data_IF_882000608957
#
_entry.id   IF_882000608957
#
_cell.length_a   1.000
_cell.length_b   1.000
_cell.length_c   1.000
_cell.angle_alpha   90.00
_cell.angle_beta   90.00
_cell.angle_gamma   90.00
#
_symmetry.space_group_name_H-M   'P 1'
#
loop_
_entity.id
_entity.type
_entity.pdbx_description
1 polymer ?
#
# COMPACT_ATOMS: atom_id res chain seq x y z
N UNK A 1 -29.26 -1.67 17.83
CA UNK A 1 -29.37 -1.78 19.54
C UNK A 1 -27.93 -0.85 19.83
N UNK A 2 -28.08 0.35 20.39
CA UNK A 2 -27.47 0.47 21.23
C UNK A 2 -26.98 0.20 22.30
N UNK A 3 -25.46 -0.03 22.91
CA UNK A 3 -24.74 -0.45 23.96
C UNK A 3 -24.97 0.79 24.80
N UNK A 4 -25.26 0.40 25.92
CA UNK A 4 -25.38 1.31 27.36
C UNK A 4 -23.61 1.56 27.50
N UNK A 5 -23.42 3.06 28.37
CA UNK A 5 -22.00 3.61 28.49
C UNK A 5 -21.16 2.50 29.66
N UNK A 6 -21.94 1.81 30.41
CA UNK A 6 -20.88 1.02 30.86
C UNK A 6 -20.58 -0.42 29.88
N UNK A 7 -21.70 -1.17 29.04
CA UNK A 7 -21.21 -1.99 27.90
C UNK A 7 -19.91 -1.41 27.04
N UNK A 8 -20.33 0.23 27.01
CA UNK A 8 -19.21 0.57 25.59
C UNK A 8 -17.62 0.47 26.80
N UNK A 9 -18.07 0.63 27.55
CA UNK A 9 -16.55 0.98 28.69
C UNK A 9 -15.59 -0.48 28.90
N UNK A 10 -16.61 -1.54 29.26
CA UNK A 10 -16.25 -2.99 29.21
C UNK A 10 -15.65 -3.03 28.20
N UNK A 11 -16.50 -3.25 26.88
CA UNK A 11 -15.75 -3.41 25.30
C UNK A 11 -14.56 -2.71 25.08
N UNK A 12 -14.24 -1.65 25.43
CA UNK A 12 -13.08 -0.87 24.77
C UNK A 12 -12.25 -1.22 25.74
N UNK A 13 -12.48 -1.29 27.16
CA UNK A 13 -11.20 -1.85 28.15
C UNK A 13 -10.86 -3.11 27.99
N UNK A 14 -11.63 -4.33 27.42
CA UNK A 14 -11.55 -5.66 27.02
C UNK A 14 -10.21 -5.55 25.66
N UNK A 15 -10.88 -4.96 24.43
CA UNK A 15 -9.79 -4.67 23.13
C UNK A 15 -8.75 -4.37 23.78
N UNK A 16 -8.86 -2.79 24.48
CA UNK A 16 -7.17 -2.16 24.73
C UNK A 16 -6.79 -3.39 24.89
N UNK A 17 -6.99 -4.31 26.38
CA UNK A 17 -6.47 -5.17 26.87
C UNK A 17 -5.84 -6.17 25.91
N UNK A 18 -6.83 -6.96 25.16
CA UNK A 18 -6.43 -8.07 24.07
C UNK A 18 -5.50 -7.36 22.91
N UNK A 19 -5.39 -6.28 22.37
CA UNK A 19 -4.04 -5.79 21.41
C UNK A 19 -3.19 -5.35 22.27
N UNK A 20 -3.00 -5.15 23.66
CA UNK A 20 -1.50 -5.11 23.93
C UNK A 20 -0.85 -6.95 24.68
N UNK A 21 -2.20 -8.03 24.66
CA UNK A 21 -1.66 -9.15 25.53
C UNK A 21 -1.42 -10.28 24.61
N UNK A 22 -3.08 -10.51 23.50
CA UNK A 22 -2.90 -11.29 22.63
C UNK A 22 -3.87 -12.27 23.23
N UNK A 23 -3.85 -12.29 24.65
CA UNK A 23 -4.70 -13.32 25.50
C UNK A 23 -5.93 -13.17 26.02
N UNK A 24 -6.83 -14.14 25.92
CA UNK A 24 -8.16 -13.98 26.21
C UNK A 24 -8.66 -13.00 28.17
N UNK A 25 -9.48 -12.68 28.11
CA UNK A 25 -9.48 -11.45 29.08
C UNK A 25 -10.68 -11.87 30.15
N UNK A 26 -9.95 -12.35 31.48
CA UNK A 26 -11.07 -12.34 32.40
C UNK A 26 -11.67 -10.98 33.14
N UNK A 27 -12.84 -11.76 33.60
CA UNK A 27 -13.74 -10.21 34.26
C UNK A 27 -12.81 -9.48 35.14
N UNK A 28 -11.85 -10.05 36.12
CA UNK A 28 -11.31 -9.73 37.18
C UNK A 28 -10.11 -9.10 36.77
N UNK A 29 -9.76 -9.12 35.42
CA UNK A 29 -8.33 -8.08 34.91
C UNK A 29 -8.76 -6.71 35.05
N UNK A 30 -10.41 -6.87 34.32
CA UNK A 30 -11.29 -5.81 34.15
C UNK A 30 -11.56 -5.11 35.21
N UNK A 31 -12.11 -5.55 36.44
CA UNK A 31 -12.18 -4.75 37.54
C UNK A 31 -11.32 -3.40 38.03
N UNK A 32 -10.51 -3.65 37.88
CA UNK A 32 -8.95 -2.92 38.10
C UNK A 32 -8.94 -1.86 37.87
N UNK A 33 -9.60 -1.65 36.64
CA UNK A 33 -10.19 -0.20 36.09
C UNK A 33 -11.38 -0.12 35.61
N UNK A 34 -12.17 -0.58 36.51
CA UNK A 34 -13.74 -0.31 36.33
C UNK A 34 -14.25 0.11 38.00
N UNK A 35 -14.64 1.05 38.13
CA UNK A 35 -15.87 1.42 39.61
C UNK A 35 -16.79 0.18 39.61
N UNK A 36 -16.76 -1.60 39.38
CA UNK A 36 -17.54 -2.58 39.67
C UNK A 36 -17.11 -3.58 39.87
N UNK A 37 -18.29 -4.42 40.21
CA UNK A 37 -17.56 -5.69 40.81
C UNK A 37 -17.39 -6.56 39.40
N UNK A 38 -16.46 -7.99 40.10
CA UNK A 38 -16.21 -8.84 38.98
C UNK A 38 -17.13 -9.58 38.46
N UNK A 39 -18.54 -9.61 39.08
CA UNK A 39 -19.87 -10.30 39.41
C UNK A 39 -20.63 -9.39 37.86
N UNK A 40 -20.62 -8.23 38.10
CA UNK A 40 -21.41 -7.36 36.93
C UNK A 40 -20.55 -7.88 35.77
N UNK A 41 -19.12 -7.41 35.73
CA UNK A 41 -18.69 -7.49 34.98
C UNK A 41 -19.00 -8.59 33.79
N UNK A 42 -18.59 -10.01 34.60
CA UNK A 42 -18.90 -11.08 34.17
C UNK A 42 -20.29 -11.35 32.91
N UNK A 43 -21.30 -10.87 34.20
CA UNK A 43 -23.27 -10.43 33.47
C UNK A 43 -22.93 -9.73 32.27
N UNK A 44 -22.35 -8.62 32.30
CA UNK A 44 -22.15 -7.67 31.16
C UNK A 44 -21.67 -8.17 29.64
N UNK A 45 -19.94 -9.38 30.06
CA UNK A 45 -19.48 -9.53 29.16
C UNK A 45 -20.16 -10.89 28.34
N UNK A 46 -21.02 -11.61 29.46
CA UNK A 46 -21.68 -12.57 28.59
C UNK A 46 -22.74 -11.62 27.79
N UNK A 47 -23.56 -10.70 28.23
CA UNK A 47 -24.25 -10.25 27.53
C UNK A 47 -24.06 -9.74 26.12
N UNK A 48 -22.61 -8.97 26.03
CA UNK A 48 -21.67 -8.88 24.91
C UNK A 48 -21.32 -10.30 24.13
N UNK A 49 -21.23 -11.15 25.01
CA UNK A 49 -20.80 -12.48 23.74
C UNK A 49 -22.40 -12.82 23.02
N UNK A 50 -23.71 -12.92 23.52
CA UNK A 50 -25.03 -13.28 23.17
C UNK A 50 -24.96 -11.82 21.76
N UNK A 51 -24.55 -10.94 22.34
CA UNK A 51 -24.75 -10.27 20.97
C UNK A 51 -23.54 -9.76 20.17
N UNK A 52 -22.78 -10.79 20.17
CA UNK A 52 -21.98 -10.94 19.19
C UNK A 52 -20.39 -10.34 19.12
N UNK A 53 -20.56 -9.40 19.88
CA UNK A 53 -18.83 -8.53 20.28
C UNK A 53 -17.56 -9.68 20.34
N UNK A 54 -18.38 -10.34 21.71
CA UNK A 54 -16.96 -11.70 22.31
C UNK A 54 -17.25 -12.72 21.86
N UNK A 55 -16.53 -13.15 22.01
CA UNK A 55 -16.20 -14.58 22.24
C UNK A 55 -15.66 -15.42 22.83
N UNK A 56 -15.72 -16.48 23.77
CA UNK A 56 -15.23 -17.50 24.39
C UNK A 56 -14.61 -18.74 23.64
N UNK A 57 -12.70 -18.48 23.41
CA UNK A 57 -12.44 -19.83 22.57
C UNK A 57 -12.44 -21.25 23.28
N UNK A 58 -12.74 -21.49 24.80
CA UNK A 58 -13.04 -22.17 25.57
C UNK A 58 -13.79 -22.10 27.03
N UNK A 59 -14.07 -23.16 27.68
CA UNK A 59 -15.41 -22.96 28.29
C UNK A 59 -14.55 -22.52 29.63
N UNK A 60 -13.07 -22.39 30.01
CA UNK A 60 -13.16 -21.83 31.30
C UNK A 60 -11.89 -20.35 30.74
N UNK A 61 -12.13 -20.35 29.35
CA UNK A 61 -11.47 -19.18 29.07
C UNK A 61 -12.05 -17.68 29.31
N UNK A 62 -11.31 -16.45 29.50
CA UNK A 62 -11.72 -15.54 29.27
C UNK A 62 -12.89 -15.07 28.01
N UNK A 63 -12.72 -13.53 27.83
CA UNK A 63 -13.41 -13.68 26.21
C UNK A 63 -11.91 -12.71 25.82
N UNK A 64 -12.24 -12.88 23.99
CA UNK A 64 -11.88 -12.05 22.99
C UNK A 64 -12.93 -11.35 22.36
N UNK A 65 -12.20 -10.42 21.65
CA UNK A 65 -13.39 -9.91 20.50
C UNK A 65 -13.51 -10.46 19.58
N UNK A 66 -15.10 -10.27 19.07
CA UNK A 66 -15.35 -10.75 17.72
C UNK A 66 -14.83 -9.88 16.40
N UNK A 67 -14.84 -9.95 15.17
CA UNK A 67 -14.56 -8.85 14.53
C UNK A 67 -15.58 -7.85 14.07
N UNK A 68 -16.27 -8.36 14.64
CA UNK A 68 -17.75 -7.39 14.91
C UNK A 68 -17.34 -6.36 16.49
N UNK A 69 -16.63 -7.15 17.33
CA UNK A 69 -16.68 -6.78 18.66
C UNK A 69 -15.45 -5.28 18.16
N UNK A 70 -14.56 -5.28 17.16
CA UNK A 70 -13.36 -4.93 16.96
C UNK A 70 -13.73 -4.19 15.71
N UNK A 71 -14.99 -4.09 14.92
CA UNK A 71 -15.71 -3.04 13.99
C UNK A 71 -16.28 -1.95 15.06
N UNK A 72 -16.69 -2.40 15.92
CA UNK A 72 -17.67 -1.39 16.78
C UNK A 72 -16.72 -0.11 17.77
N UNK A 73 -15.95 -1.10 18.24
CA UNK A 73 -14.78 -0.19 18.76
C UNK A 73 -13.96 0.92 18.02
N UNK A 74 -13.43 0.37 16.82
CA UNK A 74 -13.27 1.30 15.61
C UNK A 74 -13.97 2.60 15.50
N UNK A 75 -14.93 2.20 15.20
CA UNK A 75 -16.01 2.85 14.31
C UNK A 75 -16.71 3.98 15.71
N UNK A 76 -16.59 3.40 17.21
CA UNK A 76 -17.38 4.33 18.18
C UNK A 76 -16.28 4.26 19.58
N UNK A 77 -15.36 3.53 19.59
CA UNK A 77 -15.11 3.28 21.08
C UNK A 77 -13.39 3.79 21.06
N UNK A 78 -12.89 3.87 19.95
CA UNK A 78 -11.16 3.96 19.46
C UNK A 78 -10.94 5.59 20.12
N UNK A 79 -9.89 5.83 20.77
CA UNK A 79 -9.76 7.11 21.28
C UNK A 79 -8.57 7.56 19.90
N UNK A 80 -8.25 8.67 19.82
CA UNK A 80 -7.73 9.31 18.62
C UNK A 80 -6.20 9.34 19.32
N UNK A 81 -5.05 8.81 18.74
CA UNK A 81 -3.70 9.03 18.97
C UNK A 81 -3.37 10.20 18.36
N UNK A 82 -2.74 10.88 19.03
CA UNK A 82 -1.82 11.95 18.81
C UNK A 82 -0.50 11.37 18.79
N UNK A 83 -0.03 11.86 17.52
CA UNK A 83 1.87 11.72 17.83
C UNK A 83 2.18 12.42 18.02
N UNK A 84 3.24 12.47 18.95
CA UNK A 84 4.10 13.26 19.75
C UNK A 84 5.03 14.50 18.54
N UNK A 85 5.50 15.62 18.63
CA UNK A 85 5.45 16.37 17.68
C UNK A 85 7.48 15.97 17.45
N UNK A 86 7.64 15.17 18.48
CA UNK A 86 9.41 14.41 17.96
C UNK A 86 9.29 13.32 17.10
N UNK A 87 8.51 12.57 17.43
CA UNK A 87 8.41 11.35 16.58
C UNK A 87 7.45 11.89 15.07
N UNK A 88 7.00 12.93 15.33
CA UNK A 88 6.37 13.26 13.61
C UNK A 88 7.84 14.08 12.97
N UNK A 89 8.64 14.66 14.02
CA UNK A 89 9.62 15.04 13.49
C UNK A 89 10.94 14.08 12.84
N UNK A 90 11.15 12.78 13.57
CA UNK A 90 11.60 11.83 13.31
C UNK A 90 11.33 10.78 11.90
N UNK A 91 9.99 10.88 11.83
CA UNK A 91 9.40 9.88 10.96
C UNK A 91 9.25 11.11 9.31
N UNK A 92 9.09 12.00 9.87
CA UNK A 92 9.29 12.86 8.28
C UNK A 92 10.73 12.88 8.27
N UNK A 93 12.22 13.38 8.98
CA UNK A 93 13.05 13.48 8.63
C UNK A 93 13.52 11.84 8.04
N UNK A 94 13.26 11.04 8.35
CA UNK A 94 13.76 9.13 8.10
C UNK A 94 12.93 9.49 6.30
N UNK A 95 11.56 9.83 6.16
CA UNK A 95 11.12 9.32 4.66
C UNK A 95 11.74 10.76 4.05
N UNK A 96 12.48 11.89 4.48
CA UNK A 96 12.87 12.90 3.46
C UNK A 96 14.15 12.63 3.09
N UNK A 97 14.43 11.88 3.90
CA UNK A 97 16.20 11.05 3.63
C UNK A 97 16.61 10.63 2.38
N UNK A 98 15.05 10.03 2.37
CA UNK A 98 15.25 8.50 1.25
C UNK A 98 15.48 8.92 -0.43
N UNK A 99 16.62 8.47 -0.93
CA UNK A 99 17.06 8.93 -2.19
C UNK A 99 16.90 8.04 -3.09
N UNK A 100 16.83 8.35 -3.98
CA UNK A 100 16.41 7.40 -5.48
C UNK A 100 15.29 7.39 -6.45
N UNK A 101 15.15 6.54 -6.74
CA UNK A 101 13.75 6.18 -7.80
C UNK A 101 12.46 6.47 -6.97
N UNK A 102 11.01 6.73 -7.38
CA UNK A 102 10.39 7.19 -6.54
C UNK A 102 9.55 5.44 -5.59
N UNK A 103 9.86 3.91 -6.36
CA UNK A 103 9.95 3.00 -5.81
C UNK A 103 10.65 2.69 -5.10
N UNK A 104 12.07 3.41 -4.72
CA UNK A 104 13.22 3.14 -3.39
C UNK A 104 12.35 3.98 -2.85
N UNK A 105 12.24 4.69 -2.51
CA UNK A 105 11.58 5.61 -1.63
C UNK A 105 10.51 5.22 -1.01
N UNK A 106 9.40 4.73 -1.72
CA UNK A 106 7.87 3.88 -1.38
C UNK A 106 8.39 2.95 -0.92
N UNK A 107 9.59 1.63 -0.91
CA UNK A 107 9.97 0.77 -0.63
C UNK A 107 10.31 1.16 0.68
N UNK A 108 11.61 2.07 1.04
CA UNK A 108 12.21 2.32 2.05
C UNK A 108 11.01 2.80 3.02
N UNK A 109 10.21 3.55 2.82
CA UNK A 109 9.10 4.35 3.59
C UNK A 109 7.88 2.72 3.81
N UNK A 110 8.04 2.01 3.01
CA UNK A 110 7.06 0.71 3.47
C UNK A 110 7.94 -0.55 4.52
N UNK A 111 9.61 -0.28 4.73
CA UNK A 111 10.46 -0.92 5.23
C UNK A 111 10.25 -0.26 6.98
N UNK A 112 10.31 1.15 7.12
CA UNK A 112 10.72 2.43 8.11
C UNK A 112 9.11 1.50 8.95
N UNK A 113 8.09 1.66 8.35
CA UNK A 113 6.56 1.60 8.52
C UNK A 113 6.22 -0.04 9.15
N UNK A 114 6.86 -1.00 8.87
CA UNK A 114 6.89 -2.14 9.18
C UNK A 114 7.45 -2.90 10.34
N UNK A 115 9.22 -1.90 10.18
CA UNK A 115 9.72 -2.05 11.56
C UNK A 115 8.70 -1.35 12.74
N UNK A 116 7.65 -0.22 12.81
CA UNK A 116 7.42 0.84 13.47
C UNK A 116 6.12 -0.52 14.37
N UNK A 117 5.38 -0.57 12.96
CA UNK A 117 4.02 -1.07 13.87
C UNK A 117 4.75 -2.85 13.55
N UNK A 118 5.68 -3.17 13.30
CA UNK A 118 5.75 -4.87 13.73
C UNK A 118 4.99 -5.88 12.70
N UNK A 119 4.74 -4.91 11.51
CA UNK A 119 3.24 -5.65 10.94
C UNK A 119 3.76 -5.69 9.24
N UNK A 120 3.12 -6.49 7.86
CA UNK A 120 3.36 -6.24 7.04
C UNK A 120 3.01 -4.92 6.59
N UNK A 121 3.53 -3.85 5.01
CA UNK A 121 3.36 -3.06 4.58
C UNK A 121 2.84 -2.98 3.07
N UNK A 122 2.00 -2.68 2.62
CA UNK A 122 1.83 -2.78 1.01
C UNK A 122 1.74 -1.49 0.60
N UNK A 123 2.46 -0.93 -0.36
CA UNK A 123 2.35 0.75 -1.14
C UNK A 123 1.86 0.41 -2.35
N UNK A 124 0.88 1.01 -2.90
CA UNK A 124 0.40 1.72 -4.43
C UNK A 124 1.57 1.96 -4.89
N UNK A 125 2.05 2.57 -6.18
CA UNK A 125 3.00 3.27 -7.13
C UNK A 125 1.61 4.33 -7.32
N UNK A 126 2.26 5.10 -7.71
CA UNK A 126 1.93 6.22 -7.97
C UNK A 126 1.42 6.34 -9.42
N UNK A 127 -0.06 6.46 -9.66
CA UNK A 127 -1.21 5.91 -10.57
C UNK A 127 -2.03 7.14 -11.16
N UNK A 128 -1.82 7.62 -12.55
CA UNK A 128 -2.62 8.58 -12.60
C UNK A 128 -3.23 8.45 -14.26
N UNK A 129 -4.74 8.06 -14.60
CA UNK A 129 -5.18 7.35 -15.73
C UNK A 129 -4.25 8.57 -17.18
N UNK A 130 -3.99 9.52 -16.70
CA UNK A 130 -3.70 10.77 -17.83
C UNK A 130 -2.61 11.04 -17.55
N UNK A 131 -1.38 9.64 -16.86
CA UNK A 131 -0.07 9.70 -16.88
C UNK A 131 0.24 9.69 -18.43
N UNK A 132 1.44 10.70 -18.80
CA UNK A 132 2.05 10.94 -19.93
C UNK A 132 3.29 10.50 -20.14
N UNK A 133 4.44 10.21 -21.04
CA UNK A 133 5.94 9.94 -20.94
C UNK A 133 5.89 11.74 -21.12
N UNK A 134 6.76 11.85 -20.28
CA UNK A 134 7.73 13.09 -19.85
C UNK A 134 8.67 13.34 -20.51
N UNK A 135 9.54 12.20 -20.48
CA UNK A 135 10.84 11.85 -20.84
C UNK A 135 11.32 10.45 -21.59
N UNK A 136 12.21 10.44 -22.57
CA UNK A 136 12.92 9.23 -22.87
C UNK A 136 14.51 9.50 -23.32
N UNK A 137 15.47 8.88 -22.84
CA UNK A 137 16.46 8.64 -23.16
C UNK A 137 17.01 7.04 -24.20
N UNK A 138 18.12 7.56 -24.52
CA UNK A 138 18.65 6.09 -25.15
C UNK A 138 20.04 6.12 -25.03
N UNK A 139 20.68 5.02 -24.32
CA UNK A 139 22.02 4.98 -23.53
C UNK A 139 22.31 3.92 -24.67
N UNK A 140 23.44 4.29 -25.38
CA UNK A 140 23.82 3.33 -26.45
C UNK A 140 25.10 2.66 -25.17
N UNK A 141 25.27 1.15 -25.23
CA UNK A 141 26.00 0.50 -24.60
C UNK A 141 26.41 -0.42 -25.00
N UNK A 142 26.20 -0.50 -26.31
CA UNK A 142 27.44 -1.41 -27.67
C UNK A 142 27.01 -1.38 -28.76
N UNK A 143 27.45 -1.55 -29.97
CA UNK A 143 27.59 -1.50 -30.87
C UNK A 143 25.88 -1.74 -31.67
N UNK A 144 25.42 -2.62 -31.21
CA UNK A 144 23.94 -3.33 -31.37
C UNK A 144 23.11 -3.21 -29.99
N UNK A 145 23.36 -2.66 -29.11
CA UNK A 145 22.89 -2.59 -28.08
C UNK A 145 22.55 -1.40 -26.95
N UNK A 146 21.03 -0.97 -26.84
CA UNK A 146 21.06 -0.02 -26.21
C UNK A 146 19.95 0.31 -24.91
N UNK A 147 20.13 0.57 -23.76
CA UNK A 147 19.41 0.79 -22.69
C UNK A 147 18.16 2.21 -23.10
N UNK A 148 17.12 2.14 -23.17
CA UNK A 148 15.67 2.92 -23.15
C UNK A 148 15.46 3.10 -21.87
N UNK A 149 15.44 4.06 -21.50
CA UNK A 149 14.53 4.85 -20.21
C UNK A 149 13.54 6.26 -20.61
N UNK A 150 12.33 5.47 -19.89
CA UNK A 150 11.02 6.27 -20.07
C UNK A 150 10.73 6.81 -18.78
N UNK A 151 10.72 8.12 -17.85
CA UNK A 151 10.41 9.03 -17.15
C UNK A 151 8.76 9.40 -17.49
N UNK A 152 7.81 8.54 -16.70
CA UNK A 152 6.43 9.42 -16.47
C UNK A 152 6.07 10.58 -16.08
N UNK A 153 5.05 11.09 -16.37
CA UNK A 153 4.61 12.47 -15.58
C UNK A 153 4.31 12.06 -13.62
N UNK A 154 4.16 10.62 -13.56
CA UNK A 154 3.88 10.36 -12.13
C UNK A 154 5.24 10.07 -11.48
N UNK A 155 6.85 10.37 -12.07
CA UNK A 155 7.89 10.09 -11.50
C UNK A 155 8.53 8.70 -11.53
N UNK A 156 7.67 7.92 -12.28
CA UNK A 156 8.07 6.37 -12.39
C UNK A 156 8.94 6.64 -13.34
N UNK A 157 10.31 5.64 -13.31
CA UNK A 157 11.39 5.39 -14.07
C UNK A 157 11.19 3.63 -14.21
N UNK A 158 10.79 3.65 -15.91
CA UNK A 158 11.18 2.36 -16.78
C UNK A 158 11.94 1.85 -17.75
N UNK A 159 12.62 0.98 -17.66
CA UNK A 159 14.16 0.86 -18.49
C UNK A 159 14.22 -0.75 -19.02
N UNK A 160 14.55 -0.48 -20.01
CA UNK A 160 15.12 -1.78 -20.65
C UNK A 160 15.92 -2.07 -22.02
N UNK A 161 17.06 -3.00 -21.85
CA UNK A 161 17.77 -3.24 -22.54
C UNK A 161 17.64 -3.78 -23.90
N UNK A 162 17.65 -2.90 -25.37
CA UNK A 162 17.11 -3.40 -26.47
C UNK A 162 18.60 -3.86 -27.32
N UNK A 163 17.96 -4.64 -28.43
CA UNK A 163 18.93 -5.08 -29.03
C UNK A 163 18.63 -5.04 -30.36
N UNK A 164 19.37 -4.72 -31.38
CA UNK A 164 19.04 -4.41 -33.05
C UNK A 164 20.09 -4.84 -33.71
N UNK A 165 19.73 -5.46 -34.84
CA UNK A 165 20.13 -5.90 -35.87
C UNK A 165 21.25 -5.04 -36.56
N UNK A 166 21.04 -3.57 -36.61
CA UNK A 166 21.95 -2.09 -36.71
C UNK A 166 22.64 -2.12 -36.23
N UNK A 167 23.89 -1.59 -36.40
CA UNK A 167 24.57 -0.61 -35.34
C UNK A 167 23.84 0.31 -34.95
N UNK A 168 23.87 0.90 -33.48
CA UNK A 168 23.56 2.00 -33.04
C UNK A 168 24.89 3.36 -33.16
N UNK A 169 24.39 3.89 -34.20
CA UNK A 169 25.54 5.30 -34.68
C UNK A 169 24.59 6.41 -33.69
N UNK A 170 25.55 7.36 -34.08
CA UNK A 170 24.69 8.95 -33.58
C UNK A 170 23.36 9.54 -34.22
N UNK A 171 23.64 8.67 -35.33
CA UNK A 171 22.19 9.36 -36.77
C UNK A 171 21.56 8.26 -36.37
N UNK A 172 21.06 7.27 -35.65
CA UNK A 172 20.17 6.32 -35.35
C UNK A 172 19.85 7.08 -33.86
N UNK A 173 20.51 7.28 -33.20
CA UNK A 173 19.86 8.03 -31.25
C UNK A 173 18.95 9.21 -32.16
N UNK A 174 20.07 10.10 -33.00
CA UNK A 174 19.25 11.20 -33.72
C UNK A 174 17.73 11.56 -34.38
N UNK A 175 17.60 9.55 -35.15
CA UNK A 175 16.53 9.51 -35.21
C UNK A 175 15.21 9.26 -34.43
N UNK A 176 15.84 8.18 -33.20
CA UNK A 176 15.24 7.86 -32.41
C UNK A 176 14.33 8.88 -31.69
N UNK A 177 15.39 9.85 -30.89
CA UNK A 177 14.90 11.24 -30.07
C UNK A 177 13.79 12.05 -31.28
N UNK A 178 14.16 12.12 -32.61
CA UNK A 178 13.04 13.29 -33.34
C UNK A 178 11.76 12.31 -33.25
N UNK A 179 11.97 10.89 -33.53
CA UNK A 179 10.86 10.48 -33.58
C UNK A 179 9.84 10.07 -32.24
N UNK A 180 10.75 9.94 -31.10
CA UNK A 180 10.34 9.74 -29.68
C UNK A 180 9.72 11.25 -29.56
N UNK A 181 10.38 12.29 -29.15
CA UNK A 181 9.54 13.77 -29.15
C UNK A 181 8.41 13.47 -30.08
N UNK A 182 8.45 13.56 -31.12
CA UNK A 182 7.22 13.65 -32.32
C UNK A 182 5.98 13.11 -32.08
N UNK A 183 5.73 11.93 -31.62
CA UNK A 183 5.18 10.94 -31.42
C UNK A 183 4.70 10.15 -29.78
N UNK A 184 5.99 10.30 -29.18
CA UNK A 184 5.74 9.70 -27.86
C UNK A 184 5.90 10.85 -26.41
N UNK A 185 6.37 11.52 -26.52
CA UNK A 185 6.61 12.37 -25.67
C UNK A 185 5.28 12.91 -25.92
N UNK A 186 4.40 13.33 -24.22
CA UNK A 186 3.72 13.80 -23.73
C UNK A 186 2.27 13.28 -24.33
N UNK A 187 2.24 11.61 -24.91
CA UNK A 187 0.95 10.85 -24.88
C UNK A 187 1.24 9.64 -23.59
N UNK A 188 -0.19 9.50 -23.68
CA UNK A 188 -0.43 8.63 -22.39
C UNK A 188 -0.08 7.36 -23.16
N UNK A 189 -0.23 5.92 -22.35
CA UNK A 189 -0.23 4.84 -22.53
C UNK A 189 -1.04 4.17 -23.70
N UNK A 190 -2.28 4.94 -23.27
CA UNK A 190 -3.59 4.08 -24.21
C UNK A 190 -3.67 4.98 -25.60
N UNK A 191 -3.25 6.24 -25.72
CA UNK A 191 -2.54 6.46 -27.21
C UNK A 191 -1.62 5.67 -28.15
N UNK A 192 -0.59 4.88 -27.15
CA UNK A 192 0.64 4.60 -27.67
C UNK A 192 -0.28 3.23 -28.83
N UNK A 193 -0.96 3.15 -29.35
CA UNK A 193 -1.51 1.78 -29.96
C UNK A 193 -0.68 1.10 -31.07
N UNK A 194 -1.09 -0.23 -31.57
CA UNK A 194 -0.15 -0.79 -32.15
C UNK A 194 -0.57 -0.15 -33.45
N UNK A 195 -1.26 0.29 -34.03
CA UNK A 195 -1.78 0.48 -34.91
C UNK A 195 -1.23 2.50 -35.38
N UNK A 196 -0.84 3.22 -34.34
CA UNK A 196 -0.03 4.07 -34.29
C UNK A 196 1.13 4.16 -34.38
N UNK A 197 2.07 3.05 -33.94
CA UNK A 197 3.21 2.59 -34.06
C UNK A 197 3.76 2.18 -35.28
N UNK A 198 2.74 1.32 -35.70
CA UNK A 198 3.04 0.75 -37.25
C UNK A 198 3.04 2.12 -38.35
N UNK A 199 2.18 2.95 -37.72
CA UNK A 199 2.16 4.22 -38.82
C UNK A 199 3.69 5.09 -39.16
N UNK A 200 3.81 5.03 -37.31
CA UNK A 200 5.24 5.88 -37.18
C UNK A 200 6.09 4.83 -38.41
N UNK A 201 6.55 3.68 -37.80
CA UNK A 201 7.56 2.80 -38.49
C UNK A 201 7.09 2.57 -40.36
N UNK A 202 5.83 2.72 -40.22
CA UNK A 202 5.76 2.80 -41.97
C UNK A 202 6.34 3.89 -42.64
N UNK A 203 6.58 5.19 -41.87
CA UNK A 203 6.73 6.68 -42.58
C UNK A 203 8.45 6.61 -42.13
N UNK A 204 9.26 5.18 -41.66
CA UNK A 204 10.43 5.56 -41.43
C UNK A 204 11.38 5.10 -42.83
N UNK A 205 10.33 4.20 -43.56
CA UNK A 205 10.81 3.67 -44.74
C UNK A 205 12.33 2.73 -44.54
N UNK A 206 13.23 2.73 -44.96
CA UNK A 206 14.41 1.68 -44.68
C UNK A 206 15.10 1.84 -43.63
N UNK A 207 14.98 2.58 -42.54
CA UNK A 207 15.37 3.01 -41.49
C UNK A 207 14.13 2.13 -40.66
N UNK A 208 12.87 1.75 -40.78
CA UNK A 208 11.99 1.13 -40.14
C UNK A 208 12.02 -0.33 -38.99
N UNK A 209 13.54 -1.39 -39.96
CA UNK A 209 13.98 -2.55 -39.88
C UNK A 209 14.31 -2.21 -38.13
N UNK A 210 15.21 -1.44 -37.96
CA UNK A 210 15.85 -1.32 -36.50
C UNK A 210 15.26 -0.27 -35.60
N UNK A 211 14.61 0.41 -36.28
CA UNK A 211 13.17 1.39 -35.55
C UNK A 211 12.35 0.59 -34.61
N UNK A 212 12.34 -0.04 -35.42
CA UNK A 212 10.77 -1.02 -34.99
C UNK A 212 11.46 -1.61 -33.27
N UNK A 213 12.01 -1.99 -32.83
CA UNK A 213 12.31 -3.25 -31.42
C UNK A 213 12.61 -1.62 -30.68
N UNK A 214 13.27 -0.81 -31.06
CA UNK A 214 13.13 0.23 -29.89
C UNK A 214 12.04 1.09 -29.47
N UNK A 215 11.08 1.32 -30.84
CA UNK A 215 9.74 1.95 -30.64
C UNK A 215 8.56 0.61 -30.14
N UNK A 216 8.78 -0.17 -29.96
CA UNK A 216 8.00 -1.23 -29.19
C UNK A 216 8.52 -1.34 -27.78
N UNK A 217 9.68 -1.56 -27.57
CA UNK A 217 10.17 -1.77 -26.43
C UNK A 217 9.76 0.03 -25.27
N UNK A 218 9.93 0.88 -26.17
CA UNK A 218 9.23 2.24 -25.36
C UNK A 218 7.54 2.19 -24.98
N UNK A 219 7.21 1.81 -26.41
CA UNK A 219 5.71 1.26 -25.58
C UNK A 219 5.50 0.42 -24.98
N UNK A 220 6.28 -0.70 -24.69
CA UNK A 220 6.00 -1.45 -23.38
C UNK A 220 6.37 -1.15 -22.06
N UNK A 221 7.40 -0.39 -22.49
CA UNK A 221 8.02 0.57 -21.04
C UNK A 221 6.82 1.73 -20.62
N UNK A 222 6.34 2.33 -21.44
CA UNK A 222 4.77 3.00 -20.78
C UNK A 222 3.95 2.13 -20.53
N UNK A 223 3.78 1.04 -21.03
CA UNK A 223 2.78 0.45 -20.32
C UNK A 223 3.18 -0.28 -19.19
N UNK A 224 4.19 -0.58 -19.22
CA UNK A 224 4.38 -1.13 -17.41
C UNK A 224 4.72 0.14 -16.41
N UNK A 225 5.44 1.29 -16.89
CA UNK A 225 5.13 2.45 -16.33
C UNK A 225 3.94 3.31 -15.66
N UNK A 226 2.66 2.58 -16.44
CA UNK A 226 1.89 3.07 -16.86
C UNK A 226 0.70 2.25 -15.42
N UNK A 227 1.20 0.93 -15.25
CA UNK A 227 0.31 -0.13 -14.62
C UNK A 227 0.53 0.29 -12.74
N UNK A 228 -0.88 0.20 -12.46
CA UNK A 228 -0.92 -0.12 -10.66
C UNK A 228 0.14 -1.33 -10.03
N UNK A 229 1.43 -0.49 -9.77
CA UNK A 229 2.28 -1.81 -9.13
C UNK A 229 1.93 -1.62 -7.17
N UNK A 230 2.47 -2.92 -6.46
CA UNK A 230 2.24 -2.40 -4.87
C UNK A 230 3.30 -3.01 -4.90
N UNK A 231 4.16 -2.53 -3.86
CA UNK A 231 5.32 -2.76 -3.15
C UNK A 231 5.00 -3.55 -1.79
N UNK A 232 5.74 -4.41 -1.56
CA UNK A 232 5.32 -5.20 -0.04
C UNK A 232 6.45 -5.70 0.79
N UNK A 233 6.71 -5.31 1.80
CA UNK A 233 7.38 -5.08 2.66
C UNK A 233 7.25 -5.54 4.36
N UNK A 234 8.19 -6.41 4.83
CA UNK A 234 7.77 -6.79 6.21
C UNK A 234 6.45 -8.17 6.44
N UNK A 235 6.27 -9.09 5.32
CA UNK A 235 5.81 -10.20 5.52
C UNK A 235 5.71 -10.83 6.47
N UNK A 236 7.09 -10.88 7.06
CA UNK A 236 7.73 -11.97 7.96
C UNK A 236 7.74 -11.50 9.28
N UNK A 237 7.22 -10.28 9.48
CA UNK A 237 6.52 -9.93 10.99
C UNK A 237 5.37 -10.82 10.96
N UNK A 238 4.47 -11.23 10.62
CA UNK A 238 3.50 -11.32 10.70
C UNK A 238 3.71 -12.81 11.74
N UNK A 239 4.79 -13.83 10.98
CA UNK A 239 5.31 -14.84 12.00
C UNK A 239 5.24 -14.54 13.33
N UNK A 240 5.74 -13.67 13.92
CA UNK A 240 5.41 -13.50 15.22
C UNK A 240 4.27 -13.24 16.36
N UNK A 241 3.28 -13.59 15.42
CA UNK A 241 1.87 -13.69 15.81
C UNK A 241 1.48 -14.84 15.47
N UNK A 242 1.48 -15.78 16.67
CA UNK A 242 0.97 -16.90 17.10
C UNK A 242 -0.17 -17.52 16.65
N UNK A 243 -1.92 -16.45 16.11
CA UNK A 243 -3.29 -16.37 16.11
C UNK A 243 -2.82 -16.55 14.59
N UNK A 244 -1.89 -16.55 14.18
CA UNK A 244 -1.82 -16.50 12.30
C UNK A 244 -0.78 -17.81 11.98
N UNK A 245 -0.54 -18.41 12.74
CA UNK A 245 0.73 -19.91 12.30
C UNK A 245 -0.44 -20.74 11.55
N UNK A 246 -1.46 -21.14 12.03
CA UNK A 246 -2.63 -21.90 11.08
C UNK A 246 -2.52 -21.28 9.53
N UNK A 247 -2.86 -20.09 9.73
CA UNK A 247 -2.54 -19.63 8.37
C UNK A 247 -2.08 -19.04 7.32
N UNK A 248 -0.53 -19.08 7.58
CA UNK A 248 0.70 -18.42 6.92
C UNK A 248 1.06 -18.70 5.56
N UNK A 249 0.42 -19.66 5.16
CA UNK A 249 0.28 -20.29 3.79
C UNK A 249 -0.60 -19.41 3.05
N UNK A 250 -1.81 -19.91 3.64
CA UNK A 250 -2.95 -18.94 2.82
C UNK A 250 -2.43 -17.11 2.52
N UNK A 251 -1.99 -16.69 4.07
CA UNK A 251 -1.40 -15.24 3.97
C UNK A 251 -0.05 -15.04 2.77
N UNK A 252 0.46 -15.82 2.63
CA UNK A 252 1.54 -15.65 1.86
C UNK A 252 0.72 -15.71 0.18
N UNK A 253 0.25 -16.72 0.34
CA UNK A 253 -0.48 -16.91 -1.40
C UNK A 253 -1.14 -15.85 -0.96
N UNK A 254 -1.92 -15.39 -0.61
CA UNK A 254 -2.87 -13.92 -0.45
C UNK A 254 -1.83 -12.74 -0.62
N UNK A 255 -0.65 -12.36 -0.50
CA UNK A 255 0.11 -11.58 -0.92
C UNK A 255 1.02 -11.49 -2.50
N UNK A 256 0.61 -12.49 -2.88
CA UNK A 256 1.21 -13.00 -4.19
C UNK A 256 0.15 -12.56 -5.03
N UNK A 257 -1.19 -12.24 -4.62
CA UNK A 257 -2.12 -11.40 -5.42
C UNK A 257 -2.12 -10.30 -5.62
N UNK A 258 -1.12 -9.67 -6.30
CA UNK A 258 -0.97 -8.35 -6.19
C UNK A 258 -2.14 -7.48 -7.30
N UNK A 259 -2.93 -8.36 -7.87
CA UNK A 259 -4.02 -7.41 -8.18
C UNK A 259 -5.12 -7.02 -7.17
N UNK A 260 -5.61 -7.97 -6.61
CA UNK A 260 -6.48 -8.24 -5.71
C UNK A 260 -5.76 -7.19 -4.29
N UNK A 261 -4.60 -7.31 -4.37
CA UNK A 261 -4.22 -5.80 -2.91
C UNK A 261 -4.15 -4.74 -3.79
N UNK A 262 -3.49 -4.13 -4.74
CA UNK A 262 -3.83 -2.90 -5.71
C UNK A 262 -5.51 -2.62 -5.77
N UNK A 263 -6.71 -3.54 -6.09
CA UNK A 263 -7.82 -3.68 -5.86
C UNK A 263 -8.42 -3.15 -4.40
N UNK A 264 -7.58 -3.62 -3.33
CA UNK A 264 -8.05 -3.26 -2.03
C UNK A 264 -7.86 -1.55 -1.83
N UNK A 265 -6.49 -1.42 -1.93
CA UNK A 265 -6.24 -0.11 -1.99
C UNK A 265 -6.86 0.95 -2.48
N UNK A 266 -7.05 0.53 -3.55
CA UNK A 266 -7.76 1.44 -4.94
C UNK A 266 -9.02 1.63 -4.63
N UNK A 267 -9.88 1.12 -3.98
CA UNK A 267 -11.12 0.98 -3.86
C UNK A 267 -11.54 1.60 -2.40
N UNK A 268 -10.85 2.19 -2.12
CA UNK A 268 -11.06 2.79 -0.51
C UNK A 268 -11.84 4.84 -1.28
N UNK A 269 -12.86 4.78 -0.65
CA UNK A 269 -13.81 5.84 -0.61
C UNK A 269 -12.89 7.42 -0.07
N UNK A 270 -12.64 6.79 1.03
CA UNK A 270 -12.51 7.72 1.73
C UNK A 270 -10.49 8.16 2.04
N UNK A 271 -9.58 8.81 2.39
CA UNK A 271 -8.30 9.31 2.58
C UNK A 271 -8.22 8.22 3.60
N UNK A 272 -8.90 7.45 4.61
CA UNK A 272 -8.20 6.40 5.34
C UNK A 272 -9.41 5.71 5.48
N UNK A 273 -9.02 4.19 5.59
CA UNK A 273 -10.34 3.06 5.18
C UNK A 273 -9.56 1.91 6.67
N UNK A 274 -10.63 1.25 7.07
CA UNK A 274 -10.10 -0.50 7.38
C UNK A 274 -11.06 -1.37 7.19
N UNK A 275 -10.26 -2.59 7.04
CA UNK A 275 -10.96 -3.63 6.50
C UNK A 275 -10.51 -4.61 7.69
N UNK A 276 -11.54 -5.01 8.21
CA UNK A 276 -10.97 -6.56 9.37
C UNK A 276 -11.83 -7.69 8.59
N UNK A 277 -10.76 -8.61 8.83
CA UNK A 277 -11.05 -9.99 8.51
C UNK A 277 -12.11 -10.17 7.14
N UNK A 278 -12.83 -10.73 7.59
CA UNK A 278 -14.34 -11.00 6.02
C UNK A 278 -14.60 -10.04 5.38
N UNK A 279 -14.38 -8.79 6.07
CA UNK A 279 -14.59 -7.62 5.24
C UNK A 279 -13.37 -7.43 4.14
N UNK A 280 -12.33 -8.28 3.86
CA UNK A 280 -11.79 -8.31 2.79
C UNK A 280 -12.53 -9.24 1.85
N UNK A 281 -13.31 -9.83 1.67
CA UNK A 281 -14.06 -10.98 0.90
C UNK A 281 -12.91 -12.03 0.67
N UNK A 282 -11.79 -11.93 0.98
CA UNK A 282 -10.41 -12.84 0.34
C UNK A 282 -10.54 -13.49 1.67
N UNK A 283 -10.30 -14.81 1.29
CA UNK A 283 -9.64 -16.12 2.65
C UNK A 283 -8.38 -15.82 3.32
N UNK A 284 -7.37 -15.35 2.74
CA UNK A 284 -6.06 -14.90 3.27
C UNK A 284 -5.83 -14.27 3.77
N UNK A 285 -7.02 -13.26 3.94
CA UNK A 285 -7.12 -12.14 5.08
C UNK A 285 -8.56 -12.04 6.00
N UNK A 286 -9.13 -13.44 5.91
CA UNK A 286 -9.84 -13.44 6.92
C UNK A 286 -9.54 -12.98 8.93
N UNK A 287 -8.20 -13.27 8.86
CA UNK A 287 -7.56 -13.12 9.91
C UNK A 287 -7.02 -12.18 10.53
N UNK A 288 -6.78 -10.82 9.03
CA UNK A 288 -5.82 -9.98 8.94
C UNK A 288 -6.45 -8.89 9.08
N UNK A 289 -5.78 -7.61 9.58
CA UNK A 289 -7.11 -6.27 9.11
C UNK A 289 -5.92 -5.69 8.35
N UNK A 290 -6.53 -4.78 7.60
CA UNK A 290 -5.72 -3.67 6.51
C UNK A 290 -6.57 -2.25 7.04
N UNK A 291 -5.25 -1.64 7.43
CA UNK A 291 -5.42 -0.09 7.76
C UNK A 291 -4.80 0.59 6.56
N UNK A 292 -5.49 1.27 5.69
CA UNK A 292 -5.18 2.39 4.40
C UNK A 292 -5.36 3.64 4.51
N UNK A 293 -4.69 4.26 4.24
CA UNK A 293 -4.19 5.64 3.87
C UNK A 293 -3.64 6.18 2.54
N UNK A 294 -4.59 6.91 1.70
CA UNK A 294 -4.26 7.32 0.70
C UNK A 294 -2.93 8.50 0.88
N UNK A 295 -2.23 8.60 -0.10
CA UNK A 295 -1.24 9.66 -0.36
C UNK A 295 -1.66 10.59 -1.43
N UNK A 296 -1.42 11.96 -1.76
CA UNK A 296 -1.43 13.21 -2.57
C UNK A 296 -0.28 13.55 -3.08
N UNK A 297 0.34 13.77 -4.51
CA UNK A 297 1.12 14.52 -5.20
C UNK A 297 0.52 15.37 -5.55
N UNK A 298 0.71 16.75 -5.47
CA UNK A 298 -0.25 17.97 -5.89
C UNK A 298 -1.48 18.02 -5.79
N UNK A 299 -1.42 17.82 -4.73
CA UNK A 299 -3.08 17.92 -4.04
C UNK A 299 -3.94 16.58 -4.70
N UNK A 300 -3.26 15.38 -5.94
CA UNK A 300 -4.37 14.43 -6.49
C UNK A 300 -3.97 13.11 -5.80
N UNK A 301 -5.03 12.49 -4.99
CA UNK A 301 -4.97 11.29 -4.58
C UNK A 301 -3.92 10.03 -5.70
N UNK A 302 -2.68 9.54 -5.33
CA UNK A 302 -2.15 9.10 -6.65
C UNK A 302 -1.78 7.16 -6.06
N UNK A 303 -1.63 7.42 -5.16
CA UNK A 303 -1.63 5.82 -4.06
C UNK A 303 -1.78 5.66 -2.91
N UNK A 304 -1.35 4.53 -2.25
CA UNK A 304 -2.05 4.48 -0.78
C UNK A 304 -1.16 3.82 -0.39
N UNK A 305 -0.66 3.99 0.58
CA UNK A 305 -0.11 3.18 1.80
C UNK A 305 -0.87 2.41 3.12
N UNK A 306 -0.46 0.89 3.28
CA UNK A 306 -1.34 -0.48 3.64
C UNK A 306 -0.67 -0.72 5.23
N UNK A 307 -1.34 -0.68 6.25
CA UNK A 307 -0.43 -1.88 7.41
C UNK A 307 -1.56 -2.66 6.91
N UNK A 308 -0.74 -3.84 7.09
CA UNK A 308 -1.68 -5.23 6.96
C UNK A 308 -1.22 -6.08 8.10
N UNK A 309 -1.77 -6.35 9.04
CA UNK A 309 -1.62 -7.41 10.53
C UNK A 309 -2.75 -8.48 11.21
N UNK A 310 -2.40 -8.71 12.17
CA UNK A 310 -3.52 -9.31 13.00
C UNK A 310 -4.75 -8.18 13.41
N UNK A 311 -5.78 -8.93 13.67
CA UNK A 311 -6.80 -7.97 13.97
C UNK A 311 -6.58 -7.71 15.14
N UNK A 312 -5.78 -7.87 16.16
CA UNK A 312 -5.29 -7.28 17.28
C UNK A 312 -4.55 -6.46 17.39
N UNK A 313 -4.20 -5.59 16.24
CA UNK A 313 -3.75 -4.21 15.35
C UNK A 313 -4.04 -3.30 16.93
N UNK A 314 -2.85 -1.94 17.36
CA UNK A 314 -3.16 -1.07 17.81
C UNK A 314 -3.56 0.09 16.25
N UNK A 315 -4.93 0.40 16.44
CA UNK A 315 -5.32 0.59 14.82
C UNK A 315 -5.33 2.53 15.18
N UNK A 316 -5.45 3.06 16.43
CA UNK A 316 -5.25 4.25 17.03
C UNK A 316 -3.46 4.94 16.41
N UNK A 317 -2.89 4.41 16.81
CA UNK A 317 -1.41 4.12 16.70
C UNK A 317 -1.31 4.65 15.19
N UNK A 318 -1.35 3.45 14.43
CA UNK A 318 -1.35 2.91 13.11
C UNK A 318 -1.78 4.15 12.39
N UNK A 319 -3.34 4.46 12.33
CA UNK A 319 -3.55 5.56 11.69
C UNK A 319 -2.74 6.78 11.63
N UNK A 320 -2.79 6.94 12.81
CA UNK A 320 -1.69 8.48 13.19
C UNK A 320 -0.47 8.44 12.44
N UNK A 321 0.63 7.20 12.41
CA UNK A 321 1.74 6.92 11.84
C UNK A 321 1.21 7.40 10.33
N UNK A 322 0.34 6.30 9.94
CA UNK A 322 -0.18 6.18 8.53
C UNK A 322 -0.60 7.05 7.93
N UNK A 323 -1.00 8.42 8.49
CA UNK A 323 -1.48 9.62 8.24
C UNK A 323 -0.15 10.54 7.93
N UNK A 324 0.34 11.10 8.65
CA UNK A 324 2.02 11.27 9.25
C UNK A 324 2.73 10.87 7.55
N UNK A 325 3.00 9.85 7.69
CA UNK A 325 3.68 8.97 6.69
C UNK A 325 3.40 9.67 5.06
N UNK A 326 2.04 9.09 4.70
CA UNK A 326 1.71 9.34 3.79
C UNK A 326 1.27 10.79 3.32
N UNK A 327 1.19 11.74 4.16
CA UNK A 327 1.48 13.33 4.17
C UNK A 327 3.22 13.52 3.34
N UNK A 328 3.93 13.41 4.29
CA UNK A 328 5.57 13.76 3.80
C UNK A 328 5.84 12.59 2.78
N UNK A 329 5.19 11.05 2.52
CA UNK A 329 5.38 10.71 1.03
C UNK A 329 5.11 11.94 -0.13
N UNK A 330 3.67 12.21 0.26
CA UNK A 330 3.51 12.95 -0.76
C UNK A 330 4.11 14.23 -0.96
N UNK A 331 4.83 15.14 -0.41
CA UNK A 331 5.34 16.10 -0.61
C UNK A 331 6.83 15.86 -1.06
N UNK A 332 7.30 14.27 -0.59
CA UNK A 332 8.58 14.38 -0.86
C UNK A 332 8.26 13.84 -2.59
N UNK A 333 7.34 13.45 -3.11
CA UNK A 333 6.73 12.94 -4.52
C UNK A 333 6.27 14.19 -4.66
N UNK A 334 5.74 15.04 -4.34
CA UNK A 334 5.72 16.59 -5.29
C UNK A 334 7.12 17.08 -5.74
N UNK A 335 7.80 17.52 -4.58
CA UNK A 335 8.85 17.72 -5.05
C UNK A 335 9.91 17.06 -6.21
N UNK A 336 9.89 16.12 -6.03
CA UNK A 336 10.70 14.91 -7.12
C UNK A 336 10.01 15.46 -8.59
N UNK A 337 8.60 15.58 -8.55
CA UNK A 337 7.71 15.97 -9.94
C UNK A 337 7.91 17.23 -10.25
N UNK A 338 7.96 18.20 -9.61
CA UNK A 338 8.22 19.80 -10.00
C UNK A 338 8.95 20.07 -11.09
N UNK A 339 8.34 20.76 -12.04
CA UNK A 339 9.10 20.82 -12.94
C UNK A 339 10.52 22.45 -12.62
#
# INVERSE_FOLDING_TARGET
>A
MELSERKKKILASLIERYIMTGEPIGSKVLCEGLAVSSATVRNEMSELSDYGYLLQPHTSAGRIPSQKGFRYYIDHLMPMYDISDADRYLLHNSVDSFDGEVTDILSETAGLLSEITGCAVAVQTPYDINAYIRRVELVPIGAKSALIVVVMSTGIIKNKMCRCDAEIDISTAELFYNVANAHFIGRTSDELTVANIQTVVASLGDRALFMTPLLVALKELAVDASERNVIIEGQSKLFAFKELESDVYDIFEGFRDTSYLSGILSDCKDDTSIIIGRESRNRAFENLSIVNCKYKVDGRNVGSIAVIGPLRMDYSRIISNLKNISETVGNVLSELTEE
#
